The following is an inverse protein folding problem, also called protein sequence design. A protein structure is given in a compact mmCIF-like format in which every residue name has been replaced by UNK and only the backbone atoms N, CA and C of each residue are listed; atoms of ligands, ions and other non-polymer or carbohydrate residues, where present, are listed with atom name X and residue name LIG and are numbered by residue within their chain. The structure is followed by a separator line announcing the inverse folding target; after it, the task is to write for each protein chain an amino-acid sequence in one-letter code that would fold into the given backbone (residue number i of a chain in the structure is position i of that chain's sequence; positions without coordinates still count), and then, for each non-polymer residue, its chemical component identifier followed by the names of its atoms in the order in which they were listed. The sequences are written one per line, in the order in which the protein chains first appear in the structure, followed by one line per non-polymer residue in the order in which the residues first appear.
data_IF_367491726893
#
_entry.id   IF_367491726893
#
_cell.length_a   1.000
_cell.length_b   1.000
_cell.length_c   1.000
_cell.angle_alpha   90.00
_cell.angle_beta   90.00
_cell.angle_gamma   90.00
#
_symmetry.space_group_name_H-M   'P 1'
#
loop_
_entity.id
_entity.type
_entity.pdbx_description
1 polymer ?
#
# COMPACT_ATOMS: atom_id res chain seq x y z
N UNK A 1 0.21 -21.96 12.45
CA UNK A 1 -0.46 -21.45 11.40
C UNK A 1 0.24 -20.50 10.99
N UNK A 2 0.40 -20.27 9.47
CA UNK A 2 0.83 -19.26 8.95
C UNK A 2 -0.01 -17.84 9.36
N UNK A 3 0.04 -16.94 10.20
CA UNK A 3 -0.53 -15.20 10.42
C UNK A 3 -0.89 -14.83 8.96
N UNK A 4 -1.97 -14.58 8.80
CA UNK A 4 -2.09 -13.63 7.52
C UNK A 4 -1.57 -12.37 7.87
N UNK A 5 -0.94 -11.75 6.58
CA UNK A 5 -0.30 -10.48 7.07
C UNK A 5 -1.57 -9.87 7.04
N UNK A 6 -1.30 -8.26 8.23
CA UNK A 6 -1.91 -7.44 8.59
C UNK A 6 -3.09 -6.73 7.50
N UNK A 7 -2.10 -6.19 6.43
CA UNK A 7 -3.10 -5.63 5.22
C UNK A 7 -4.43 -6.47 4.87
N UNK A 8 -3.94 -8.21 4.81
CA UNK A 8 -4.89 -8.70 3.96
C UNK A 8 -6.05 -8.61 5.36
N UNK A 9 -5.96 -8.51 6.51
CA UNK A 9 -7.34 -8.98 7.15
C UNK A 9 -8.01 -7.42 7.31
N UNK A 10 -7.20 -6.05 7.04
CA UNK A 10 -7.54 -5.20 6.42
C UNK A 10 -8.62 -4.94 5.32
N UNK A 11 -8.31 -4.78 4.47
CA UNK A 11 -8.84 -4.82 3.20
C UNK A 11 -9.66 -5.81 2.85
N UNK A 12 -9.77 -6.96 2.96
CA UNK A 12 -10.81 -7.89 3.39
C UNK A 12 -12.21 -7.28 3.71
N UNK A 13 -11.66 -6.93 5.43
CA UNK A 13 -12.74 -6.34 5.82
C UNK A 13 -13.52 -5.20 4.97
N UNK A 14 -12.68 -4.29 4.73
CA UNK A 14 -13.16 -2.99 3.51
C UNK A 14 -13.62 -3.54 2.70
N UNK A 15 -13.45 -4.44 1.50
CA UNK A 15 -13.85 -4.87 0.65
C UNK A 15 -15.27 -5.23 0.99
N UNK A 16 -15.61 -5.98 1.82
CA UNK A 16 -16.54 -7.07 2.64
C UNK A 16 -17.65 -5.57 2.56
N UNK A 17 -17.62 -4.26 3.84
CA UNK A 17 -17.89 -3.58 3.97
C UNK A 17 -18.60 -2.61 3.05
N UNK A 18 -17.73 -2.32 1.67
CA UNK A 18 -18.15 -1.58 0.28
C UNK A 18 -19.29 -2.14 -0.09
N UNK A 19 -20.01 -3.29 -0.02
CA UNK A 19 -20.88 -3.79 -0.91
C UNK A 19 -22.39 -2.87 -0.56
N UNK A 20 -22.31 -1.78 -0.26
CA UNK A 20 -23.42 -1.46 0.13
C UNK A 20 -23.34 0.41 0.28
N UNK A 21 -22.69 1.04 -0.35
CA UNK A 21 -22.35 2.22 -0.14
C UNK A 21 -22.09 3.00 -1.79
N UNK A 22 -22.63 4.17 -2.22
CA UNK A 22 -22.86 4.85 -3.21
C UNK A 22 -21.75 5.41 -3.62
N UNK A 23 -21.24 5.03 -4.69
CA UNK A 23 -20.33 5.88 -5.62
C UNK A 23 -20.68 7.36 -6.07
N UNK A 24 -20.67 8.89 -4.96
CA UNK A 24 -20.82 9.89 -5.49
C UNK A 24 -19.42 10.44 -5.76
N UNK A 25 -18.93 11.22 -6.00
CA UNK A 25 -17.72 12.16 -6.56
C UNK A 25 -16.61 12.25 -4.96
N UNK A 26 -15.83 11.22 -4.46
CA UNK A 26 -15.00 11.74 -3.61
C UNK A 26 -13.63 11.26 -3.29
N UNK A 27 -12.55 12.06 -3.16
CA UNK A 27 -11.00 12.21 -2.54
C UNK A 27 -11.14 10.79 -2.02
N UNK A 28 -9.96 10.16 -2.98
CA UNK A 28 -9.53 8.77 -2.76
C UNK A 28 -9.12 8.40 -1.28
N UNK A 29 -10.12 7.94 -0.27
CA UNK A 29 -9.53 7.66 0.91
C UNK A 29 -8.18 7.02 1.34
N UNK A 30 -7.68 6.65 2.75
CA UNK A 30 -6.52 5.39 2.87
C UNK A 30 -6.85 4.33 2.22
N UNK A 31 -8.19 3.48 2.98
CA UNK A 31 -8.46 2.27 2.81
C UNK A 31 -8.40 1.99 1.13
N UNK A 32 -9.13 2.72 0.52
CA UNK A 32 -8.88 2.57 -0.56
C UNK A 32 -7.81 2.43 -1.59
N UNK A 33 -6.55 3.26 -1.08
CA UNK A 33 -5.48 3.19 -1.10
C UNK A 33 -4.70 1.92 -0.79
N UNK A 34 -4.78 1.82 0.12
CA UNK A 34 -4.43 0.34 0.98
C UNK A 34 -4.95 -0.81 -0.05
N UNK A 35 -6.28 -1.15 -0.52
CA UNK A 35 -6.74 -1.65 -1.02
C UNK A 35 -6.23 -1.76 -2.75
N UNK A 36 -6.18 -1.08 -2.69
CA UNK A 36 -5.14 -0.33 -4.16
C UNK A 36 -3.64 -1.37 -3.99
N UNK A 37 -2.71 -0.79 -3.16
CA UNK A 37 -1.57 -1.20 -3.17
C UNK A 37 -1.35 -3.00 -2.88
N UNK A 38 -2.53 -3.51 -2.33
CA UNK A 38 -2.58 -4.90 -1.81
C UNK A 38 -3.03 -5.72 -2.78
N UNK A 39 -4.49 -4.66 -3.75
CA UNK A 39 -4.67 -5.82 -5.04
C UNK A 39 -3.22 -5.98 -5.68
N UNK A 40 -2.36 -5.07 -6.19
CA UNK A 40 -1.23 -4.84 -6.86
C UNK A 40 -0.01 -6.04 -6.16
N UNK A 41 0.23 -5.96 -5.10
CA UNK A 41 1.10 -7.07 -4.63
C UNK A 41 0.49 -8.59 -4.87
N UNK A 42 -0.21 -8.82 -5.48
CA UNK A 42 -1.50 -9.37 -5.43
C UNK A 42 -1.22 -10.18 -7.09
N UNK A 43 -0.76 -9.34 -7.70
CA UNK A 43 -0.68 -9.19 -9.38
C UNK A 43 -2.39 -9.16 -10.04
N UNK A 44 -2.83 -8.48 -9.11
CA UNK A 44 -4.04 -7.88 -9.61
C UNK A 44 -3.98 -6.91 -10.62
N UNK A 45 -4.75 -7.49 -11.99
CA UNK A 45 -5.53 -6.26 -12.89
C UNK A 45 -6.13 -4.88 -12.48
N UNK A 46 -5.73 -3.46 -12.63
CA UNK A 46 -6.63 -2.53 -12.44
C UNK A 46 -7.97 -2.45 -12.32
N UNK A 47 -8.59 -3.05 -13.34
CA UNK A 47 -10.22 -3.93 -13.79
C UNK A 47 -10.72 -4.52 -12.01
N UNK A 48 -10.01 -5.99 -12.03
CA UNK A 48 -10.09 -6.47 -11.05
C UNK A 48 -10.16 -5.69 -9.87
N UNK A 49 -9.20 -4.85 -9.63
CA UNK A 49 -9.04 -3.65 -8.17
C UNK A 49 -10.59 -2.62 -8.43
N UNK A 50 -10.28 -2.17 -9.68
CA UNK A 50 -11.45 -1.32 -9.58
C UNK A 50 -12.89 -1.76 -9.44
N UNK A 51 -13.30 -3.29 -9.78
CA UNK A 51 -14.53 -3.96 -9.29
C UNK A 51 -14.50 -4.06 -7.84
N UNK A 52 -13.20 -4.75 -7.27
CA UNK A 52 -13.42 -4.82 -5.91
C UNK A 52 -13.79 -3.96 -4.40
N UNK A 53 -13.18 -2.29 -5.17
CA UNK A 53 -13.56 -1.40 -4.40
C UNK A 53 -14.24 -0.11 -4.80
N UNK A 54 -14.80 -0.73 -5.93
CA UNK A 54 -15.84 0.17 -6.82
C UNK A 54 -15.40 1.49 -7.04
N UNK A 55 -14.58 1.49 -7.66
CA UNK A 55 -13.43 3.07 -8.21
C UNK A 55 -13.46 2.68 -9.85
N UNK A 56 -12.72 3.68 -10.50
CA UNK A 56 -12.88 3.64 -11.61
C UNK A 56 -11.61 3.53 -11.98
N UNK A 57 -10.83 2.53 -13.10
CA UNK A 57 -9.58 2.22 -13.69
C UNK A 57 -8.88 3.56 -13.55
N UNK A 58 -9.44 4.11 -14.18
CA UNK A 58 -8.64 5.72 -14.19
C UNK A 58 -7.70 6.30 -13.20
N UNK A 59 -8.89 5.57 -11.99
CA UNK A 59 -8.33 6.43 -10.70
C UNK A 59 -6.95 6.05 -10.48
N UNK A 60 -6.99 4.36 -10.45
CA UNK A 60 -6.34 3.46 -10.23
C UNK A 60 -5.33 3.58 -10.99
N UNK A 61 -5.03 3.58 -12.06
CA UNK A 61 -4.21 4.51 -13.10
C UNK A 61 -3.04 5.54 -12.60
N UNK A 62 -3.85 6.61 -12.46
CA UNK A 62 -3.52 7.73 -11.78
C UNK A 62 -2.32 7.68 -10.77
N UNK A 63 -3.32 6.88 -9.86
CA UNK A 63 -2.61 7.01 -8.31
C UNK A 63 -0.89 6.32 -8.52
N UNK A 64 -1.56 5.04 -9.35
CA UNK A 64 0.13 4.03 -9.64
C UNK A 64 1.09 4.45 -10.40
N UNK A 65 0.75 5.70 -11.52
CA UNK A 65 1.73 6.39 -11.77
C UNK A 65 2.20 7.23 -11.15
N UNK A 66 1.30 7.95 -10.22
CA UNK A 66 1.62 8.94 -8.78
C UNK A 66 2.97 8.57 -8.31
N UNK A 67 2.59 7.07 -7.92
CA UNK A 67 3.34 6.26 -6.95
C UNK A 67 4.91 6.18 -7.68
N UNK A 68 4.49 5.64 -8.97
CA UNK A 68 6.37 5.56 -9.61
C UNK A 68 6.47 7.06 -9.64
N UNK A 69 5.71 7.28 -9.55
CA UNK A 69 6.80 8.62 -9.79
C UNK A 69 7.48 9.46 -9.03
N UNK A 70 6.79 9.09 -8.02
CA UNK A 70 7.19 9.84 -6.43
C UNK A 70 7.27 8.68 -4.76
N UNK A 71 7.74 7.34 -4.96
CA UNK A 71 7.31 6.33 -4.24
C UNK A 71 7.46 6.67 -2.79
N UNK A 72 7.52 7.84 -2.22
CA UNK A 72 7.73 8.18 -0.99
C UNK A 72 6.35 8.58 -0.54
N UNK A 73 5.69 8.73 -1.19
CA UNK A 73 3.93 9.16 -1.50
C UNK A 73 3.34 8.30 -0.78
N UNK A 74 3.29 6.91 -0.80
CA UNK A 74 2.71 5.63 -0.37
C UNK A 74 2.68 5.82 1.53
N UNK A 75 3.91 6.17 1.99
CA UNK A 75 4.29 6.10 3.22
C UNK A 75 4.18 7.39 4.08
N UNK A 76 3.86 8.27 3.09
CA UNK A 76 2.83 9.59 4.02
C UNK A 76 1.94 9.76 4.09
N UNK A 77 0.99 8.82 3.07
CA UNK A 77 -0.15 8.24 2.96
C UNK A 77 -1.35 7.16 3.84
N UNK A 78 -0.23 5.78 4.02
CA UNK A 78 -0.50 4.75 4.15
C UNK A 78 0.78 4.08 5.12
N UNK A 79 0.41 3.79 6.70
CA UNK A 79 1.10 3.13 7.81
C UNK A 79 1.28 1.54 6.63
N UNK A 80 2.18 1.18 5.97
CA UNK A 80 2.81 0.13 5.30
C UNK A 80 3.33 -1.24 6.26
N UNK A 81 3.82 -0.21 7.38
CA UNK A 81 4.97 -1.22 8.39
C UNK A 81 4.57 -0.98 9.72
N UNK A 82 4.79 -1.66 10.60
CA UNK A 82 5.20 -1.47 12.34
C UNK A 82 6.22 -1.37 12.72
N UNK A 83 6.71 -0.21 13.05
CA UNK A 83 7.79 -0.14 13.99
C UNK A 83 7.95 -0.86 15.00
N UNK A 84 8.35 -2.08 15.55
CA UNK A 84 8.44 -3.01 16.31
C UNK A 84 9.35 -2.80 17.44
N UNK A 85 10.48 -1.95 17.29
CA UNK A 85 11.45 -1.75 18.26
C UNK A 85 12.50 -0.47 17.14
N UNK A 86 13.49 0.01 17.73
CA UNK A 86 14.48 1.16 17.26
C UNK A 86 15.03 0.34 16.21
N UNK A 87 15.25 -0.70 15.96
CA UNK A 87 15.72 -1.45 14.40
C UNK A 87 14.93 -2.62 14.10
N UNK A 88 13.27 -2.64 14.69
CA UNK A 88 12.78 -3.74 13.78
C UNK A 88 11.79 -3.16 12.95
N UNK A 89 11.91 -3.59 12.02
CA UNK A 89 9.97 -2.68 11.06
C UNK A 89 9.95 -3.98 10.20
N UNK A 90 8.25 -4.46 10.70
CA UNK A 90 7.69 -5.39 10.16
C UNK A 90 6.69 -5.15 8.99
N UNK A 91 6.94 -5.37 7.76
CA UNK A 91 5.82 -5.37 6.68
C UNK A 91 4.77 -5.72 6.93
N UNK A 92 3.65 -4.83 6.48
CA UNK A 92 2.51 -5.56 6.82
C UNK A 92 1.75 -5.97 5.70
N UNK A 93 2.75 -6.16 4.84
CA UNK A 93 2.22 -6.73 3.23
C UNK A 93 2.14 -8.32 2.95
N UNK A 94 3.19 -8.96 3.55
CA UNK A 94 4.40 -10.27 4.19
C UNK A 94 4.29 -10.81 5.71
N UNK A 95 4.95 -9.96 6.34
CA UNK A 95 5.37 -9.75 7.61
C UNK A 95 6.47 -9.97 7.93
N UNK A 96 7.67 -9.76 6.99
CA UNK A 96 8.61 -9.86 7.05
C UNK A 96 9.09 -8.78 7.66
N UNK A 97 10.35 -8.75 8.38
CA UNK A 97 11.42 -7.60 9.36
C UNK A 97 12.33 -7.22 8.93
N UNK A 98 12.39 -6.03 8.90
CA UNK A 98 13.77 -5.47 8.13
C UNK A 98 14.61 -4.63 9.45
N UNK A 99 15.93 -4.70 9.58
CA UNK A 99 16.44 -3.53 10.44
C UNK A 99 16.59 -2.39 10.47
N UNK A 100 16.35 -1.95 9.27
CA UNK A 100 15.83 -0.27 8.85
C UNK A 100 14.80 0.27 8.38
N UNK A 101 14.29 2.02 8.21
CA UNK A 101 12.98 1.75 8.13
C UNK A 101 13.13 2.37 6.11
N UNK A 102 14.10 2.40 5.73
CA UNK A 102 14.48 2.94 4.40
C UNK A 102 14.58 0.84 3.69
N UNK A 103 14.99 -0.04 4.55
CA UNK A 103 14.63 -1.11 3.84
C UNK A 103 13.64 -1.80 3.61
N UNK A 104 13.18 -1.61 4.78
CA UNK A 104 11.53 -1.94 5.14
C UNK A 104 10.35 -0.99 3.67
N UNK A 105 10.75 -0.08 3.71
CA UNK A 105 10.23 0.49 2.86
C UNK A 105 10.24 0.49 1.08
N UNK A 106 11.49 -0.10 1.26
CA UNK A 106 12.00 -0.55 -0.26
C UNK A 106 11.32 -2.11 -0.63
N UNK A 107 11.40 -2.63 0.50
CA UNK A 107 10.84 -4.06 0.36
C UNK A 107 9.67 -3.92 0.16
N UNK A 108 8.66 -2.93 0.34
CA UNK A 108 7.11 -2.91 0.52
C UNK A 108 6.92 -2.33 -1.01
N UNK A 109 7.88 -1.42 -1.62
CA UNK A 109 7.61 -0.91 -2.93
C UNK A 109 7.80 -1.91 -3.47
N UNK A 110 8.68 -3.36 -3.57
CA UNK A 110 9.56 -4.52 -4.18
C UNK A 110 7.49 -5.12 -4.68
N UNK A 111 7.04 -5.01 -3.72
CA UNK A 111 6.16 -5.97 -3.80
C UNK A 111 4.62 -5.92 -5.40
N UNK A 112 4.61 -4.19 -5.64
CA UNK A 112 3.56 -4.00 -6.00
C UNK A 112 4.95 -3.00 -7.23
N UNK A 113 5.72 -2.11 -7.12
CA UNK A 113 7.01 -2.36 -8.24
C UNK A 113 7.74 -2.99 -8.67
N UNK A 114 8.32 -2.66 -10.35
CA UNK A 114 9.63 -3.49 -10.85
C UNK A 114 10.75 -3.12 -9.35
N UNK A 115 11.04 -4.18 -9.56
CA UNK A 115 12.54 -4.46 -8.16
C UNK A 115 13.79 -3.29 -8.84
N UNK A 116 13.75 -2.87 -9.96
CA UNK A 116 14.90 -1.82 -9.91
C UNK A 116 13.88 -0.23 -9.55
N UNK A 117 13.16 -0.16 -9.68
CA UNK A 117 12.38 1.11 -9.23
C UNK A 117 12.23 0.92 -7.60
N UNK A 118 12.11 0.04 -7.01
CA UNK A 118 11.83 -0.24 -6.13
C UNK A 118 12.95 0.04 -4.94
N UNK A 119 14.57 -0.74 -5.39
CA UNK A 119 15.51 -0.34 -5.13
C UNK A 119 16.50 1.38 -5.37
N UNK A 120 15.96 1.34 -6.32
CA UNK A 120 16.14 3.08 -6.76
C UNK A 120 15.38 4.23 -5.63
N UNK A 121 14.44 4.23 -5.25
CA UNK A 121 13.54 4.82 -4.77
C UNK A 121 13.94 5.52 -3.78
N UNK A 122 14.42 6.78 -3.73
CA UNK A 122 14.28 7.78 -2.43
C UNK A 122 12.78 7.69 -1.49
N UNK A 123 13.19 7.23 -0.43
CA UNK A 123 11.93 7.02 0.73
C UNK A 123 12.23 7.61 1.95
N UNK A 124 13.13 8.94 1.60
CA UNK A 124 13.64 9.62 3.00
C UNK A 124 12.45 10.31 3.10
N UNK A 125 11.42 9.98 4.49
CA UNK A 125 10.60 10.60 4.81
C UNK A 125 11.18 11.48 6.50
N UNK A 126 11.84 12.62 5.68
CA UNK A 126 11.92 13.56 7.04
C UNK A 126 10.89 13.52 8.34
N UNK A 127 10.89 12.66 8.81
CA UNK A 127 10.44 13.29 10.48
C UNK A 127 10.33 14.71 10.89
N UNK A 128 8.99 15.32 10.50
CA UNK A 128 8.45 16.61 10.83
C UNK A 128 8.97 16.48 12.53
N UNK A 129 9.62 16.66 13.46
CA UNK A 129 9.17 16.35 14.93
C UNK A 129 8.02 16.74 15.04
N UNK A 130 7.31 16.57 16.39
CA UNK A 130 6.09 16.81 16.93
C UNK A 130 6.22 17.90 17.42
#
# INVERSE_FOLDING_TARGET
MPRLPLLDIEVNKYIQSRRTRDPKRRVIGADEKQAMIWGWSRGWSANRIATAIKISERVIWSYKERVKRSPAVVFYELSLYIQMDARKFQCRICGEIRTTRTKVMRHILAHFLPDEIARMAEVNIVERPL
#
